data_IF_937341342227
#
_entry.id   IF_937341342227
#
_cell.length_a   1.000
_cell.length_b   1.000
_cell.length_c   1.000
_cell.angle_alpha   90.00
_cell.angle_beta   90.00
_cell.angle_gamma   90.00
#
_symmetry.space_group_name_H-M   'P 1'
#
loop_
_entity.id
_entity.type
_entity.pdbx_description
1 polymer ?
#
# COMPACT_ATOMS: atom_id res chain seq x y z
N UNK A 1 -6.31 1.70 -17.88
CA UNK A 1 -6.27 0.94 -16.01
C UNK A 1 -6.57 2.33 -15.13
N UNK A 2 -7.68 2.21 -14.12
CA UNK A 2 -8.16 3.32 -13.25
C UNK A 2 -7.90 3.17 -11.69
N UNK A 3 -6.97 3.85 -10.90
CA UNK A 3 -7.09 3.72 -9.44
C UNK A 3 -8.48 3.51 -9.06
N UNK A 4 -8.37 2.40 -7.90
CA UNK A 4 -9.32 2.81 -7.12
C UNK A 4 -8.20 3.32 -5.36
N UNK A 5 -9.43 3.98 -5.08
CA UNK A 5 -9.35 4.67 -3.70
C UNK A 5 -9.88 4.31 -2.45
N UNK A 6 -9.53 3.90 -1.40
CA UNK A 6 -10.45 3.61 -0.34
C UNK A 6 -11.02 4.24 -0.10
N UNK A 7 -12.20 4.67 0.59
CA UNK A 7 -13.45 5.41 0.78
C UNK A 7 -12.74 6.20 2.00
N UNK A 8 -11.93 5.19 2.95
CA UNK A 8 -11.80 5.45 4.17
C UNK A 8 -10.26 6.20 4.13
N UNK A 9 -9.19 6.29 3.29
CA UNK A 9 -8.17 6.88 2.73
C UNK A 9 -8.39 8.11 3.28
N UNK A 10 -8.05 8.92 4.03
CA UNK A 10 -8.27 10.47 4.47
C UNK A 10 -6.42 11.03 4.09
N UNK A 11 -5.34 10.68 3.96
CA UNK A 11 -4.63 11.24 3.70
C UNK A 11 -3.97 11.09 2.20
N UNK A 12 -4.87 11.30 1.61
CA UNK A 12 -4.77 10.87 -0.06
C UNK A 12 -5.05 12.34 -1.00
N UNK A 13 -4.82 13.49 -0.44
CA UNK A 13 -4.75 14.69 -1.02
C UNK A 13 -3.42 14.66 -1.87
N UNK A 14 -2.39 14.66 -1.63
CA UNK A 14 -1.02 14.98 -2.79
C UNK A 14 -1.40 13.50 -3.76
N UNK A 15 -1.86 12.74 -3.31
CA UNK A 15 -1.42 11.23 -4.26
C UNK A 15 -2.42 11.44 -5.22
N UNK A 16 -3.94 12.25 -4.76
CA UNK A 16 -5.27 12.56 -6.03
C UNK A 16 -4.69 13.56 -6.93
N UNK A 17 -3.75 14.57 -6.05
CA UNK A 17 -3.49 15.79 -6.67
C UNK A 17 -2.34 15.43 -8.12
N UNK A 18 -1.69 14.19 -7.72
CA UNK A 18 -0.24 14.28 -8.62
C UNK A 18 -1.63 13.18 -9.42
N UNK A 19 -2.28 12.26 -9.82
CA UNK A 19 -3.40 11.97 -10.42
C UNK A 19 -4.22 12.51 -11.19
N UNK A 20 -4.36 13.50 -10.87
CA UNK A 20 -5.41 14.66 -11.55
C UNK A 20 -4.29 15.58 -12.28
N UNK A 21 -3.33 15.93 -11.71
CA UNK A 21 -2.19 16.51 -12.83
C UNK A 21 -1.60 15.90 -13.69
N UNK A 22 -1.55 14.42 -13.52
CA UNK A 22 -1.02 13.75 -14.64
C UNK A 22 -1.88 12.79 -15.44
N UNK A 23 -3.08 13.35 -14.99
CA UNK A 23 -4.31 12.45 -16.13
C UNK A 23 -4.57 11.04 -15.65
N UNK A 24 -4.54 10.54 -14.85
CA UNK A 24 -4.52 9.06 -14.35
C UNK A 24 -6.03 8.90 -13.53
N UNK A 25 -6.64 8.01 -14.29
CA UNK A 25 -7.92 7.73 -13.89
C UNK A 25 -8.06 7.01 -12.82
N UNK A 26 -8.98 7.83 -11.79
CA UNK A 26 -9.22 7.30 -10.43
C UNK A 26 -10.62 7.22 -9.68
N UNK A 27 -11.22 7.12 -9.17
CA UNK A 27 -12.24 6.64 -8.23
C UNK A 27 -12.14 5.85 -7.16
N UNK A 28 -12.90 6.76 -6.35
CA UNK A 28 -13.28 6.05 -4.92
C UNK A 28 -14.01 5.11 -4.84
N UNK A 29 -13.53 3.89 -3.76
CA UNK A 29 -14.20 2.22 -3.72
C UNK A 29 -14.09 1.87 -2.42
N UNK A 30 -15.10 1.82 -1.64
CA UNK A 30 -14.98 0.71 -0.67
C UNK A 30 -14.07 -0.38 -1.15
N UNK A 31 -12.68 -0.33 -0.27
CA UNK A 31 -11.91 -1.69 -0.72
C UNK A 31 -11.82 -2.78 0.95
N UNK A 32 -12.26 -4.15 0.74
CA UNK A 32 -12.05 -4.91 1.50
C UNK A 32 -10.29 -5.14 2.28
N UNK A 33 -9.74 -4.66 1.26
CA UNK A 33 -7.94 -4.49 1.98
C UNK A 33 -6.94 -3.72 1.16
N UNK A 34 -6.70 -3.09 2.25
CA UNK A 34 -5.56 -2.03 1.38
C UNK A 34 -6.11 -0.43 1.62
N UNK A 35 -5.43 0.11 0.74
CA UNK A 35 -5.56 1.95 0.32
C UNK A 35 -6.08 2.76 -0.85
N UNK A 36 -5.54 1.62 -1.99
CA UNK A 36 -5.51 1.33 -2.46
C UNK A 36 -5.66 -0.09 -3.86
N UNK A 37 -6.26 0.22 -5.07
CA UNK A 37 -5.92 -1.17 -5.83
C UNK A 37 -6.35 0.13 -7.38
N UNK A 38 -7.11 -1.46 -8.33
CA UNK A 38 -7.11 -1.41 -9.79
C UNK A 38 -8.31 -1.86 -10.33
N UNK A 39 -9.00 -0.94 -11.29
CA UNK A 39 -9.93 -1.95 -11.95
C UNK A 39 -8.85 -1.80 -13.68
N UNK A 40 -9.52 -2.60 -14.25
CA UNK A 40 -8.91 -2.41 -16.20
C UNK A 40 -10.76 -2.38 -16.60
N UNK A 41 -10.96 -0.90 -17.40
CA UNK A 41 -12.09 -0.55 -17.61
C UNK A 41 -12.45 -1.10 -19.12
N UNK A 42 -14.07 -1.51 -19.31
CA UNK A 42 -14.43 -2.15 -20.36
C UNK A 42 -13.77 -1.66 -21.35
N UNK A 43 -13.43 -2.08 -22.95
CA UNK A 43 -12.68 -1.80 -23.99
C UNK A 43 -12.79 -3.24 -25.39
N UNK A 44 -14.01 -2.60 -25.88
CA UNK A 44 -14.25 -3.39 -27.30
C UNK A 44 -13.58 -3.93 -27.83
N UNK A 45 -12.44 -2.51 -28.68
CA UNK A 45 -11.21 -3.13 -29.20
C UNK A 45 -9.85 -4.00 -28.33
N UNK A 46 -10.07 -4.16 -27.12
CA UNK A 46 -9.09 -5.10 -26.43
C UNK A 46 -10.10 -6.47 -26.02
N UNK A 47 -11.21 -6.56 -26.57
CA UNK A 47 -12.24 -7.60 -25.99
C UNK A 47 -12.74 -7.84 -25.19
N UNK A 48 -12.60 -6.77 -23.82
CA UNK A 48 -12.84 -6.26 -22.50
C UNK A 48 -14.68 -5.95 -22.37
N UNK A 49 -15.22 -6.86 -22.43
CA UNK A 49 -16.87 -6.88 -22.57
C UNK A 49 -17.71 -6.10 -21.03
N UNK A 50 -16.16 -6.11 -20.26
CA UNK A 50 -16.96 -4.96 -18.79
C UNK A 50 -15.88 -4.51 -17.57
N UNK A 51 -15.78 -3.91 -17.19
CA UNK A 51 -15.08 -3.56 -16.08
C UNK A 51 -14.44 -4.63 -15.07
N UNK A 52 -13.10 -4.46 -15.19
CA UNK A 52 -12.25 -6.00 -14.62
C UNK A 52 -11.56 -5.43 -13.58
N UNK A 53 -12.29 -5.62 -11.78
CA UNK A 53 -11.68 -5.31 -10.62
C UNK A 53 -10.85 -5.97 -10.28
N UNK A 54 -9.49 -5.96 -9.58
CA UNK A 54 -8.79 -6.16 -8.76
C UNK A 54 -8.06 -6.16 -7.73
N UNK A 55 -9.47 -5.85 -6.69
CA UNK A 55 -9.31 -5.76 -5.87
C UNK A 55 -9.16 -6.46 -4.94
N UNK A 56 -9.88 -7.66 -5.15
CA UNK A 56 -9.77 -9.07 -4.60
C UNK A 56 -8.51 -9.86 -4.50
N UNK A 57 -7.39 -8.65 -5.98
CA UNK A 57 -6.31 -9.65 -6.05
C UNK A 57 -5.46 -9.06 -5.51
N UNK A 58 -4.94 -7.79 -5.70
CA UNK A 58 -3.90 -6.89 -5.39
C UNK A 58 -4.33 -5.65 -4.49
N UNK A 59 -3.63 -5.18 -3.45
CA UNK A 59 -3.99 -4.51 -2.91
C UNK A 59 -2.37 -3.48 -2.75
N UNK A 60 -2.57 -2.13 -2.50
CA UNK A 60 -1.87 -1.24 -2.18
C UNK A 60 -1.80 -0.86 -0.48
N UNK A 61 -1.24 -1.14 0.43
CA UNK A 61 -1.04 -0.51 1.79
C UNK A 61 -0.40 0.86 1.74
N UNK A 62 -0.36 1.81 2.06
CA UNK A 62 0.23 3.10 2.31
C UNK A 62 0.74 3.47 3.81
N UNK A 63 2.01 3.34 4.32
CA UNK A 63 2.29 3.45 4.83
C UNK A 63 3.24 5.40 5.24
N UNK A 64 2.68 6.22 5.80
CA UNK A 64 3.20 7.56 5.38
C UNK A 64 5.00 8.22 6.26
N UNK A 65 5.07 7.23 6.77
CA UNK A 65 6.93 6.98 7.32
C UNK A 65 7.41 6.16 8.37
N UNK A 66 8.52 6.07 7.94
CA UNK A 66 9.17 5.10 9.10
C UNK A 66 8.73 4.76 10.28
N UNK A 67 8.48 5.77 11.05
CA UNK A 67 7.51 5.74 12.28
C UNK A 67 6.19 4.59 12.38
N UNK A 68 5.42 5.11 11.12
CA UNK A 68 4.47 4.57 11.51
C UNK A 68 4.83 2.71 11.00
N UNK A 69 5.65 2.53 9.94
CA UNK A 69 5.92 1.16 9.48
C UNK A 69 6.56 0.25 11.29
N UNK A 70 7.39 0.83 11.67
CA UNK A 70 8.39 0.34 12.59
C UNK A 70 7.59 0.35 13.97
N UNK A 71 6.13 0.77 13.79
CA UNK A 71 5.01 0.71 14.98
C UNK A 71 4.70 -0.84 14.48
N UNK A 72 4.04 -0.99 13.51
CA UNK A 72 3.26 -1.90 12.71
C UNK A 72 3.83 -3.26 12.93
N UNK A 73 5.82 -3.13 12.99
CA UNK A 73 6.39 -4.27 12.75
C UNK A 73 6.83 -4.71 14.38
N UNK A 74 6.73 -3.57 15.28
CA UNK A 74 7.10 -3.75 17.08
C UNK A 74 5.92 -4.43 17.80
N UNK A 75 5.24 -2.99 18.03
CA UNK A 75 4.41 -3.30 19.37
C UNK A 75 2.77 -4.00 18.65
N UNK A 76 2.60 -3.74 17.65
CA UNK A 76 1.53 -4.28 16.95
C UNK A 76 1.77 -5.14 15.92
N UNK A 77 2.46 -5.79 15.86
CA UNK A 77 2.96 -7.05 14.98
C UNK A 77 1.98 -7.79 14.62
N UNK A 78 1.49 -8.28 15.63
CA UNK A 78 0.64 -9.79 15.67
C UNK A 78 -0.54 -9.16 14.72
N UNK A 79 -1.21 -8.09 14.90
CA UNK A 79 -2.18 -6.97 14.17
C UNK A 79 -2.05 -6.98 12.73
N UNK A 80 -0.99 -6.45 12.45
CA UNK A 80 -0.43 -6.27 11.51
C UNK A 80 -0.15 -7.74 10.87
N UNK A 81 0.71 -8.69 11.20
CA UNK A 81 0.17 -10.19 9.84
C UNK A 81 -0.38 -10.67 9.74
N UNK A 82 -1.59 -10.40 10.88
CA UNK A 82 -2.97 -10.93 10.80
C UNK A 82 -3.89 -10.17 10.03
N UNK A 83 -3.69 -9.15 9.18
CA UNK A 83 -4.28 -8.19 8.64
C UNK A 83 -3.66 -8.40 7.02
N UNK A 84 -2.53 -8.86 7.14
CA UNK A 84 -1.57 -8.99 5.66
C UNK A 84 -1.90 -10.66 5.21
N UNK A 85 -2.09 -11.23 6.42
CA UNK A 85 -2.44 -12.98 6.08
C UNK A 85 -4.05 -12.95 5.77
N UNK A 86 -4.76 -12.16 5.83
CA UNK A 86 -6.12 -11.93 4.98
C UNK A 86 -6.14 -10.76 3.62
N UNK A 87 -4.83 -10.13 3.37
CA UNK A 87 -4.78 -9.34 2.21
C UNK A 87 -5.21 -10.08 1.02
N UNK A 88 -5.06 -9.57 0.13
CA UNK A 88 -4.96 -10.53 -1.69
C UNK A 88 -3.86 -11.14 -1.49
N UNK A 89 -3.30 -11.65 -2.55
CA UNK A 89 -2.25 -13.00 -2.51
C UNK A 89 -1.36 -11.82 -2.92
N UNK A 90 -1.05 -10.61 -4.27
CA UNK A 90 -0.53 -9.78 -4.11
C UNK A 90 -0.59 -8.49 -3.43
N UNK A 91 0.70 -7.73 -1.94
CA UNK A 91 0.22 -6.72 -1.59
C UNK A 91 1.40 -6.33 -1.54
N UNK A 92 1.47 -4.86 -1.70
CA UNK A 92 2.76 -3.33 -2.10
C UNK A 92 2.54 -2.82 -0.29
N UNK A 93 3.29 -2.45 -0.30
CA UNK A 93 3.13 -1.91 0.54
C UNK A 93 4.17 -0.53 0.46
N UNK A 94 3.36 0.58 0.61
CA UNK A 94 4.31 1.21 -0.36
C UNK A 94 4.36 2.82 0.66
N UNK A 95 5.48 3.00 1.10
CA UNK A 95 6.58 3.73 2.45
C UNK A 95 6.67 5.31 1.20
N UNK A 96 6.01 5.74 2.50
CA UNK A 96 6.09 7.23 1.55
C UNK A 96 7.03 8.15 2.83
N UNK A 97 7.82 9.50 2.29
CA UNK A 97 8.84 10.39 3.15
C UNK A 97 9.90 9.04 3.61
N UNK A 98 10.57 7.79 3.09
CA UNK A 98 11.31 7.19 3.49
C UNK A 98 12.18 6.39 2.35
N UNK A 99 13.43 6.27 2.41
CA UNK A 99 14.71 5.30 1.65
C UNK A 99 14.89 4.17 2.70
N UNK A 100 15.88 3.46 1.56
CA UNK A 100 16.22 2.21 2.72
C UNK A 100 17.90 2.84 3.29
N UNK A 101 18.40 3.65 2.70
CA UNK A 101 19.37 4.09 3.81
C UNK A 101 18.82 4.75 5.03
N UNK A 102 17.87 5.17 5.08
CA UNK A 102 17.16 5.52 6.54
C UNK A 102 17.19 4.95 7.75
N UNK A 103 16.97 3.59 6.75
CA UNK A 103 16.09 2.16 7.75
C UNK A 103 17.64 1.99 8.09
N UNK A 104 18.69 1.54 7.05
CA UNK A 104 20.08 1.09 7.54
C UNK A 104 20.60 2.05 8.17
N UNK A 105 20.72 3.18 8.52
CA UNK A 105 21.53 4.17 9.11
C UNK A 105 20.84 4.52 10.79
N UNK A 106 19.42 4.14 10.50
CA UNK A 106 18.75 4.32 12.01
C UNK A 106 17.93 5.73 11.94
N UNK A 107 17.80 6.56 10.84
CA UNK A 107 17.67 7.96 10.58
C UNK A 107 16.26 7.78 10.88
N UNK A 108 15.78 7.45 12.16
CA UNK A 108 13.92 7.29 12.30
C UNK A 108 14.04 7.94 13.60
N UNK A 109 12.44 8.13 13.95
CA UNK A 109 12.44 8.61 15.55
C UNK A 109 11.57 7.24 16.66
N UNK A 110 11.96 6.54 16.42
CA UNK A 110 11.85 5.19 17.11
C UNK A 110 12.98 4.56 17.80
N UNK A 111 12.42 3.79 18.50
CA UNK A 111 13.82 3.34 19.41
C UNK A 111 13.46 1.53 18.51
N UNK A 112 13.14 1.22 17.92
CA UNK A 112 12.91 0.20 17.25
C UNK A 112 14.49 -0.19 16.41
N UNK A 113 14.67 -1.34 16.60
CA UNK A 113 16.36 -1.54 16.39
C UNK A 113 16.60 -1.66 14.48
N UNK A 114 17.31 -0.51 14.06
CA UNK A 114 17.37 -0.77 12.48
C UNK A 114 17.59 -2.52 12.00
N UNK A 115 18.28 -3.17 12.68
CA UNK A 115 18.73 -5.01 11.65
C UNK A 115 17.39 -5.32 12.13
N UNK A 116 17.01 -5.20 12.95
CA UNK A 116 15.18 -5.80 13.35
C UNK A 116 14.04 -5.25 12.47
N UNK A 117 14.60 -4.00 11.85
CA UNK A 117 13.57 -3.55 10.93
C UNK A 117 13.94 -3.58 9.58
N UNK A 118 14.81 -4.11 9.45
CA UNK A 118 15.33 -4.41 7.79
C UNK A 118 15.08 -5.82 7.54
N UNK A 119 15.48 -6.56 8.98
CA UNK A 119 15.02 -8.11 8.82
C UNK A 119 13.28 -8.25 9.03
N UNK A 120 12.48 -7.46 9.64
CA UNK A 120 11.51 -7.93 9.33
C UNK A 120 11.07 -7.59 7.91
N UNK A 121 11.21 -6.35 7.30
CA UNK A 121 10.67 -5.87 6.21
C UNK A 121 11.26 -7.18 4.71
N UNK A 122 12.28 -7.51 5.02
CA UNK A 122 12.75 -8.75 4.33
C UNK A 122 12.12 -10.31 4.58
N UNK A 123 11.58 -10.32 5.79
CA UNK A 123 11.09 -11.52 5.77
C UNK A 123 9.39 -11.06 5.39
N UNK A 124 8.94 -9.86 5.51
CA UNK A 124 7.36 -10.15 5.57
C UNK A 124 7.37 -9.89 3.52
N UNK A 125 8.52 -10.21 2.89
CA UNK A 125 8.63 -10.29 1.54
C UNK A 125 8.62 -11.36 0.67
N UNK A 126 8.53 -12.20 1.81
CA UNK A 126 9.29 -13.75 1.94
C UNK A 126 7.89 -14.64 2.27
N UNK A 127 6.79 -13.93 2.89
CA UNK A 127 5.49 -14.88 3.13
C UNK A 127 4.48 -15.15 2.67
#
# INVERSE_FOLDING_TARGET
>A
MTILVDTREQKADHIIGYFDRKSVNHKKKALNYGDYSFLIPANEKLGIQRDMYFDSKVCVERKGSLEEISGNLSKDRARFEKELSLAPETKVILLENANYSDIADGNYNTQYNKKSFIGSLHSFCFK
#
